data_IF_214585527944
#
_entry.id   IF_214585527944
#
_cell.length_a   1.000
_cell.length_b   1.000
_cell.length_c   1.000
_cell.angle_alpha   90.00
_cell.angle_beta   90.00
_cell.angle_gamma   90.00
#
_symmetry.space_group_name_H-M   'P 1'
#
loop_
_entity.id
_entity.type
_entity.pdbx_description
1 polymer ?
2 polymer ?
3 water ?
#
# COMPACT_ATOMS: atom_id res chain seq x y z
N UNK A 10 4.39 -25.65 22.38
CA UNK A 10 3.65 -25.54 21.14
C UNK A 10 2.15 -25.49 21.37
N UNK A 11 1.59 -24.29 21.32
CA UNK A 11 0.15 -24.12 21.50
C UNK A 11 -0.65 -24.32 20.24
N UNK A 12 -1.94 -24.61 20.39
CA UNK A 12 -2.84 -24.71 19.27
C UNK A 12 -3.24 -23.32 18.79
N UNK A 13 -4.30 -23.27 17.97
CA UNK A 13 -4.88 -22.06 17.36
C UNK A 13 -5.18 -20.92 18.34
N UNK A 14 -5.50 -21.25 19.58
CA UNK A 14 -5.93 -20.27 20.56
C UNK A 14 -4.73 -19.57 21.23
N UNK A 15 -3.54 -20.18 21.19
CA UNK A 15 -2.37 -19.54 21.80
C UNK A 15 -2.06 -18.22 21.09
N UNK A 16 -1.58 -17.24 21.85
CA UNK A 16 -1.19 -15.96 21.27
C UNK A 16 -0.03 -16.13 20.28
N UNK A 17 0.87 -17.07 20.56
CA UNK A 17 1.97 -17.40 19.66
C UNK A 17 1.47 -17.71 18.23
N UNK A 18 0.49 -18.61 18.17
CA UNK A 18 -0.07 -19.05 16.91
C UNK A 18 -0.89 -17.94 16.28
N UNK A 19 -1.60 -17.17 17.11
CA UNK A 19 -2.41 -16.05 16.61
C UNK A 19 -1.54 -14.99 15.96
N UNK A 20 -0.40 -14.68 16.58
CA UNK A 20 0.48 -13.66 16.01
C UNK A 20 1.19 -14.20 14.78
N UNK A 21 1.62 -15.45 14.84
CA UNK A 21 2.30 -16.08 13.72
C UNK A 21 1.37 -16.19 12.48
N UNK A 22 0.17 -16.69 12.67
CA UNK A 22 -0.75 -16.84 11.56
C UNK A 22 -1.23 -15.48 11.10
N UNK A 23 -1.39 -14.57 12.04
CA UNK A 23 -1.79 -13.21 11.70
C UNK A 23 -0.81 -12.52 10.77
N UNK A 24 0.48 -12.68 11.06
CA UNK A 24 1.52 -12.09 10.23
C UNK A 24 1.53 -12.72 8.82
N UNK A 25 1.34 -14.04 8.75
CA UNK A 25 1.31 -14.73 7.46
C UNK A 25 0.13 -14.28 6.59
N UNK A 26 -1.05 -14.18 7.19
CA UNK A 26 -2.25 -13.79 6.46
C UNK A 26 -2.10 -12.37 5.96
N UNK A 27 -1.67 -11.50 6.87
CA UNK A 27 -1.56 -10.09 6.59
C UNK A 27 -0.57 -9.84 5.45
N UNK A 28 0.59 -10.47 5.55
CA UNK A 28 1.64 -10.25 4.56
C UNK A 28 1.24 -10.77 3.19
N UNK A 29 0.60 -11.94 3.18
CA UNK A 29 0.16 -12.54 1.95
C UNK A 29 -0.89 -11.64 1.33
N UNK A 30 -1.78 -11.12 2.17
CA UNK A 30 -2.85 -10.25 1.70
C UNK A 30 -2.31 -8.95 1.09
N UNK A 31 -1.41 -8.29 1.81
CA UNK A 31 -0.85 -7.02 1.34
C UNK A 31 0.00 -7.21 0.07
N UNK A 32 0.78 -8.29 0.02
CA UNK A 32 1.57 -8.60 -1.18
C UNK A 32 0.69 -8.86 -2.41
N UNK A 33 -0.36 -9.65 -2.25
CA UNK A 33 -1.26 -9.93 -3.35
C UNK A 33 -1.90 -8.66 -3.92
N UNK A 34 -2.13 -7.67 -3.07
CA UNK A 34 -2.72 -6.42 -3.51
C UNK A 34 -1.65 -5.44 -4.00
N UNK A 35 -0.38 -5.81 -3.87
CA UNK A 35 0.70 -4.99 -4.37
C UNK A 35 1.09 -5.43 -5.80
N UNK A 36 0.40 -6.45 -6.30
CA UNK A 36 0.64 -6.95 -7.64
C UNK A 36 -0.63 -6.99 -8.46
N UNK A 42 6.67 -6.46 -15.14
CA UNK A 42 7.79 -5.93 -14.38
C UNK A 42 8.32 -6.96 -13.39
N UNK A 43 9.27 -7.80 -13.83
CA UNK A 43 9.83 -8.91 -13.03
C UNK A 43 10.60 -8.43 -11.82
N UNK A 44 11.15 -7.22 -11.92
CA UNK A 44 11.94 -6.64 -10.85
C UNK A 44 11.06 -6.39 -9.63
N UNK A 45 9.75 -6.30 -9.83
CA UNK A 45 8.81 -6.07 -8.75
C UNK A 45 7.97 -7.31 -8.46
N UNK A 46 8.63 -8.46 -8.35
CA UNK A 46 7.96 -9.72 -8.04
C UNK A 46 8.17 -10.10 -6.58
N UNK A 47 7.07 -10.36 -5.86
CA UNK A 47 7.16 -10.63 -4.43
C UNK A 47 7.08 -12.13 -4.15
N UNK A 48 7.97 -12.60 -3.27
CA UNK A 48 8.01 -14.01 -2.90
C UNK A 48 6.75 -14.42 -2.12
N UNK A 49 6.14 -15.55 -2.50
CA UNK A 49 4.95 -16.10 -1.84
C UNK A 49 5.18 -16.44 -0.38
N UNK A 50 4.16 -16.22 0.42
CA UNK A 50 4.20 -16.55 1.83
C UNK A 50 3.87 -18.04 1.97
N UNK A 51 4.62 -18.77 2.81
CA UNK A 51 4.36 -20.19 2.96
C UNK A 51 3.08 -20.40 3.71
N UNK A 52 2.18 -21.19 3.14
CA UNK A 52 0.92 -21.41 3.81
C UNK A 52 0.49 -22.86 3.69
N UNK A 53 0.14 -23.42 4.84
CA UNK A 53 -0.58 -24.68 4.88
C UNK A 53 -1.94 -24.49 4.20
N UNK A 54 -2.67 -25.58 4.04
CA UNK A 54 -3.97 -25.55 3.38
C UNK A 54 -4.94 -24.55 4.01
N UNK A 55 -5.12 -24.63 5.33
CA UNK A 55 -6.12 -23.80 6.00
C UNK A 55 -5.80 -22.31 5.88
N UNK A 56 -4.54 -21.94 6.04
CA UNK A 56 -4.17 -20.53 5.92
C UNK A 56 -4.36 -20.06 4.47
N UNK A 57 -4.09 -20.95 3.51
CA UNK A 57 -4.35 -20.71 2.10
C UNK A 57 -5.82 -20.37 1.81
N UNK A 58 -6.75 -21.20 2.30
CA UNK A 58 -8.17 -20.90 2.17
C UNK A 58 -8.51 -19.53 2.75
N UNK A 59 -7.92 -19.21 3.90
CA UNK A 59 -8.19 -17.92 4.52
C UNK A 59 -7.73 -16.78 3.60
N UNK A 60 -6.54 -16.93 3.02
CA UNK A 60 -5.98 -15.89 2.14
C UNK A 60 -6.84 -15.67 0.91
N UNK A 61 -7.39 -16.77 0.38
CA UNK A 61 -8.31 -16.71 -0.76
C UNK A 61 -9.51 -15.86 -0.43
N UNK A 62 -10.15 -16.18 0.69
CA UNK A 62 -11.24 -15.38 1.20
C UNK A 62 -10.89 -13.90 1.34
N UNK A 63 -9.75 -13.61 1.96
CA UNK A 63 -9.32 -12.23 2.12
C UNK A 63 -9.21 -11.54 0.76
N UNK A 64 -8.58 -12.21 -0.20
CA UNK A 64 -8.36 -11.60 -1.51
C UNK A 64 -9.69 -11.31 -2.23
N UNK A 65 -10.68 -12.16 -2.06
CA UNK A 65 -11.97 -11.91 -2.70
C UNK A 65 -12.63 -10.66 -2.08
N UNK A 66 -12.56 -10.55 -0.75
CA UNK A 66 -13.15 -9.40 -0.05
C UNK A 66 -12.40 -8.12 -0.41
N UNK A 67 -11.10 -8.24 -0.59
CA UNK A 67 -10.29 -7.12 -1.00
C UNK A 67 -10.76 -6.63 -2.34
N UNK A 68 -11.10 -7.56 -3.22
CA UNK A 68 -11.53 -7.18 -4.57
C UNK A 68 -12.90 -6.51 -4.57
N UNK A 69 -13.83 -7.00 -3.75
CA UNK A 69 -15.13 -6.34 -3.65
C UNK A 69 -14.96 -4.93 -3.06
N UNK A 70 -14.12 -4.80 -2.03
CA UNK A 70 -13.94 -3.48 -1.42
C UNK A 70 -13.29 -2.51 -2.40
N UNK A 71 -12.45 -3.03 -3.29
CA UNK A 71 -11.81 -2.17 -4.29
C UNK A 71 -12.85 -1.60 -5.25
N UNK A 72 -14.01 -2.24 -5.33
CA UNK A 72 -15.07 -1.83 -6.27
C UNK A 72 -15.95 -0.71 -5.75
N UNK A 73 -15.99 -0.55 -4.43
CA UNK A 73 -16.67 0.60 -3.84
C UNK A 73 -15.88 1.86 -4.11
N UNK A 74 -16.32 2.61 -5.11
CA UNK A 74 -15.63 3.82 -5.53
C UNK A 74 -15.67 4.91 -4.48
N UNK A 75 -16.72 4.95 -3.68
CA UNK A 75 -16.84 5.98 -2.66
C UNK A 75 -15.86 5.73 -1.51
N UNK A 76 -15.60 4.47 -1.22
CA UNK A 76 -14.58 4.12 -0.25
C UNK A 76 -13.20 4.50 -0.78
N UNK A 77 -12.94 4.13 -2.03
CA UNK A 77 -11.69 4.51 -2.70
C UNK A 77 -11.47 6.03 -2.73
N UNK A 78 -12.53 6.78 -2.99
CA UNK A 78 -12.45 8.24 -2.96
C UNK A 78 -12.09 8.70 -1.56
N UNK A 79 -12.75 8.14 -0.56
CA UNK A 79 -12.50 8.53 0.83
C UNK A 79 -11.08 8.19 1.27
N UNK A 80 -10.60 7.02 0.87
CA UNK A 80 -9.26 6.61 1.25
C UNK A 80 -8.21 7.52 0.61
N UNK A 81 -8.35 7.77 -0.68
CA UNK A 81 -7.39 8.62 -1.39
C UNK A 81 -7.40 10.08 -0.88
N UNK A 82 -8.46 10.49 -0.20
CA UNK A 82 -8.54 11.87 0.29
C UNK A 82 -7.76 12.08 1.60
N UNK A 83 -7.49 11.03 2.37
CA UNK A 83 -6.71 11.27 3.58
C UNK A 83 -5.31 11.68 3.19
N UNK A 84 -4.75 12.59 3.97
CA UNK A 84 -3.36 12.98 3.83
C UNK A 84 -2.53 11.99 4.61
N UNK A 85 -1.73 11.20 3.90
CA UNK A 85 -0.78 10.31 4.57
C UNK A 85 0.61 10.95 4.53
N UNK A 86 0.68 12.18 5.01
CA UNK A 86 1.93 12.82 5.33
C UNK A 86 2.56 12.09 6.53
N UNK A 87 1.70 11.63 7.44
CA UNK A 87 2.12 10.89 8.62
C UNK A 87 1.28 9.62 8.71
N UNK A 88 1.63 8.60 7.92
CA UNK A 88 0.72 7.44 7.78
C UNK A 88 0.53 6.67 9.09
N UNK A 89 1.53 6.65 9.96
CA UNK A 89 1.41 5.90 11.22
C UNK A 89 0.30 6.50 12.07
N UNK A 90 0.27 7.84 12.13
CA UNK A 90 -0.78 8.55 12.86
C UNK A 90 -2.13 8.22 12.31
N UNK A 91 -2.21 8.19 10.99
CA UNK A 91 -3.46 7.86 10.30
C UNK A 91 -3.84 6.43 10.64
N UNK A 92 -2.89 5.51 10.55
CA UNK A 92 -3.24 4.14 10.83
C UNK A 92 -3.82 3.99 12.25
N UNK A 93 -3.17 4.56 13.26
CA UNK A 93 -3.67 4.28 14.61
C UNK A 93 -4.97 5.02 14.92
N UNK A 94 -5.21 6.15 14.25
CA UNK A 94 -6.47 6.85 14.45
C UNK A 94 -7.65 6.05 13.90
N UNK A 95 -7.52 5.58 12.67
CA UNK A 95 -8.52 4.73 12.04
C UNK A 95 -8.78 3.50 12.87
N UNK A 96 -7.72 2.79 13.27
CA UNK A 96 -7.87 1.57 14.02
C UNK A 96 -8.62 1.82 15.34
N UNK A 97 -8.18 2.82 16.09
CA UNK A 97 -8.83 3.19 17.34
C UNK A 97 -10.33 3.48 17.12
N UNK A 98 -10.61 4.29 16.12
CA UNK A 98 -11.98 4.69 15.81
C UNK A 98 -12.83 3.48 15.42
N UNK A 99 -12.30 2.63 14.54
CA UNK A 99 -13.00 1.42 14.09
C UNK A 99 -13.52 0.54 15.23
N UNK A 100 -12.79 0.52 16.34
CA UNK A 100 -13.11 -0.35 17.46
C UNK A 100 -13.46 0.43 18.73
N UNK A 101 -13.85 1.70 18.58
CA UNK A 101 -14.13 2.57 19.71
C UNK A 101 -15.39 2.18 20.50
N UNK A 102 -16.36 1.60 19.81
CA UNK A 102 -17.62 1.24 20.45
C UNK A 102 -17.50 -0.02 21.32
N UNK A 103 -16.34 -0.66 21.29
CA UNK A 103 -16.06 -1.80 22.14
C UNK A 103 -16.57 -3.12 21.57
N UNK A 104 -17.06 -3.08 20.34
CA UNK A 104 -17.52 -4.31 19.72
C UNK A 104 -16.43 -4.93 18.85
N UNK A 105 -16.54 -6.23 18.61
CA UNK A 105 -15.62 -6.90 17.70
C UNK A 105 -16.38 -7.84 16.81
N UNK A 106 -15.89 -8.00 15.60
CA UNK A 106 -16.30 -9.08 14.73
C UNK A 106 -15.21 -9.28 13.66
N UNK A 107 -15.26 -10.40 12.96
CA UNK A 107 -14.25 -10.72 11.96
C UNK A 107 -14.26 -9.73 10.80
N UNK A 108 -15.44 -9.20 10.48
CA UNK A 108 -15.55 -8.22 9.42
C UNK A 108 -14.63 -7.04 9.66
N UNK A 109 -14.65 -6.52 10.89
CA UNK A 109 -13.82 -5.38 11.26
C UNK A 109 -12.35 -5.72 11.19
N UNK A 110 -11.97 -6.92 11.61
CA UNK A 110 -10.57 -7.32 11.53
C UNK A 110 -10.17 -7.36 10.05
N UNK A 111 -11.03 -7.94 9.23
CA UNK A 111 -10.77 -8.02 7.80
C UNK A 111 -10.64 -6.64 7.18
N UNK A 112 -11.58 -5.75 7.51
CA UNK A 112 -11.53 -4.39 6.98
C UNK A 112 -10.29 -3.63 7.45
N UNK A 113 -9.79 -3.96 8.64
CA UNK A 113 -8.56 -3.33 9.13
C UNK A 113 -7.33 -3.76 8.30
N UNK A 114 -7.24 -5.06 8.02
CA UNK A 114 -6.21 -5.60 7.14
C UNK A 114 -6.28 -4.91 5.78
N UNK A 115 -7.50 -4.70 5.31
CA UNK A 115 -7.69 -4.05 4.02
C UNK A 115 -7.15 -2.61 4.05
N UNK A 116 -7.44 -1.89 5.13
CA UNK A 116 -6.94 -0.54 5.27
C UNK A 116 -5.40 -0.52 5.32
N UNK A 117 -4.79 -1.46 6.05
CA UNK A 117 -3.34 -1.52 6.06
C UNK A 117 -2.76 -1.69 4.65
N UNK A 118 -3.40 -2.49 3.79
CA UNK A 118 -2.86 -2.69 2.44
C UNK A 118 -3.00 -1.41 1.61
N UNK A 119 -4.07 -0.64 1.83
CA UNK A 119 -4.26 0.62 1.12
C UNK A 119 -3.20 1.63 1.57
N UNK A 120 -2.78 1.54 2.82
CA UNK A 120 -1.76 2.48 3.32
C UNK A 120 -0.41 2.19 2.69
N UNK A 121 -0.17 0.93 2.33
CA UNK A 121 1.08 0.59 1.65
C UNK A 121 1.11 1.26 0.28
N UNK A 122 0.00 1.14 -0.43
CA UNK A 122 -0.09 1.72 -1.75
C UNK A 122 -0.06 3.25 -1.70
N UNK A 123 -0.68 3.86 -0.69
CA UNK A 123 -0.59 5.32 -0.54
C UNK A 123 0.84 5.78 -0.22
N UNK A 124 1.55 5.04 0.62
CA UNK A 124 2.93 5.38 0.95
C UNK A 124 3.81 5.31 -0.32
N UNK A 125 3.63 4.26 -1.11
CA UNK A 125 4.34 4.12 -2.38
C UNK A 125 4.06 5.26 -3.34
N UNK A 126 2.83 5.77 -3.32
CA UNK A 126 2.46 6.85 -4.21
C UNK A 126 3.32 8.10 -3.96
N UNK A 127 3.85 8.24 -2.74
CA UNK A 127 4.74 9.36 -2.43
C UNK A 127 6.23 8.96 -2.51
N UNK A 128 6.52 7.72 -2.11
CA UNK A 128 7.90 7.22 -2.15
C UNK A 128 8.45 7.12 -3.57
N UNK A 129 7.64 6.69 -4.52
CA UNK A 129 8.12 6.48 -5.90
C UNK A 129 8.58 7.78 -6.57
N UNK A 130 7.78 8.85 -6.49
CA UNK A 130 8.32 10.07 -7.09
C UNK A 130 9.61 10.58 -6.43
N UNK A 131 9.79 10.35 -5.13
CA UNK A 131 10.99 10.83 -4.47
C UNK A 131 12.19 9.93 -4.82
N UNK A 132 11.92 8.65 -4.99
CA UNK A 132 12.94 7.73 -5.48
C UNK A 132 13.42 8.17 -6.85
N UNK A 133 12.45 8.54 -7.70
CA UNK A 133 12.74 9.00 -9.06
C UNK A 133 13.57 10.27 -9.01
N UNK A 134 13.18 11.20 -8.13
CA UNK A 134 13.91 12.45 -7.99
C UNK A 134 15.34 12.24 -7.48
N UNK A 135 15.51 11.28 -6.59
CA UNK A 135 16.83 10.99 -6.09
C UNK A 135 17.74 10.48 -7.22
N UNK A 136 17.22 9.61 -8.08
CA UNK A 136 18.07 9.00 -9.10
C UNK A 136 18.31 9.99 -10.24
N UNK A 137 17.34 10.86 -10.45
CA UNK A 137 17.50 11.92 -11.44
C UNK A 137 18.62 12.85 -11.01
N UNK A 138 18.64 13.15 -9.72
CA UNK A 138 19.69 13.94 -9.13
C UNK A 138 21.07 13.40 -9.50
N UNK A 139 21.28 12.10 -9.32
CA UNK A 139 22.56 11.50 -9.69
C UNK A 139 22.81 11.65 -11.18
N UNK A 140 21.78 11.36 -11.97
CA UNK A 140 21.95 11.26 -13.42
C UNK A 140 22.28 12.60 -14.05
N UNK A 141 21.50 13.60 -13.68
CA UNK A 141 21.68 14.96 -14.15
C UNK A 141 22.98 15.59 -13.64
N UNK A 142 23.37 15.20 -12.43
CA UNK A 142 24.62 15.66 -11.88
C UNK A 142 25.76 15.09 -12.74
N UNK A 143 25.72 13.79 -13.00
CA UNK A 143 26.72 13.20 -13.92
C UNK A 143 26.65 13.85 -15.32
N UNK A 144 25.43 13.99 -15.86
CA UNK A 144 25.26 14.62 -17.17
C UNK A 144 25.90 16.03 -17.22
N UNK A 145 25.60 16.84 -16.21
CA UNK A 145 26.08 18.23 -16.21
C UNK A 145 27.60 18.32 -16.18
N UNK A 146 28.24 17.52 -15.33
CA UNK A 146 29.70 17.61 -15.21
C UNK A 146 30.48 16.81 -16.25
N UNK A 147 29.87 15.79 -16.85
CA UNK A 147 30.65 14.91 -17.74
C UNK A 147 30.18 14.93 -19.20
N UNK A 148 28.90 15.18 -19.45
CA UNK A 148 28.38 15.04 -20.80
C UNK A 148 27.96 16.35 -21.45
N UNK A 149 27.79 17.40 -20.66
CA UNK A 149 27.18 18.62 -21.18
C UNK A 149 28.01 19.26 -22.31
N UNK A 150 29.32 19.30 -22.14
CA UNK A 150 30.21 19.81 -23.16
C UNK A 150 30.00 19.11 -24.48
N UNK A 151 29.96 17.79 -24.49
CA UNK A 151 29.68 17.06 -25.73
C UNK A 151 28.25 17.37 -26.24
N UNK A 152 27.29 17.45 -25.32
CA UNK A 152 25.91 17.67 -25.76
C UNK A 152 25.80 19.07 -26.40
N UNK A 153 26.56 20.02 -25.88
CA UNK A 153 26.59 21.38 -26.45
C UNK A 153 27.12 21.37 -27.88
N UNK A 154 28.21 20.65 -28.11
CA UNK A 154 28.77 20.42 -29.44
C UNK A 154 27.75 19.90 -30.44
N UNK A 155 26.75 19.16 -29.95
CA UNK A 155 25.66 18.69 -30.80
C UNK A 155 24.59 19.77 -31.02
N UNK A 156 24.76 20.91 -30.38
CA UNK A 156 23.67 21.88 -30.31
C UNK A 156 22.55 21.46 -29.36
N UNK A 157 22.89 20.86 -28.22
CA UNK A 157 21.85 20.47 -27.28
C UNK A 157 21.00 19.28 -27.73
N UNK A 158 19.83 19.10 -27.11
CA UNK A 158 19.00 17.93 -27.36
C UNK A 158 18.34 17.89 -28.74
N UNK A 159 18.37 19.00 -29.48
CA UNK A 159 17.89 18.98 -30.86
C UNK A 159 18.81 18.07 -31.69
N UNK A 160 20.05 17.89 -31.22
CA UNK A 160 20.95 16.94 -31.85
C UNK A 160 20.40 15.52 -31.82
N UNK A 161 19.73 15.18 -30.72
CA UNK A 161 19.19 13.83 -30.55
C UNK A 161 17.98 13.60 -31.45
N UNK A 162 17.21 14.66 -31.66
CA UNK A 162 16.18 14.73 -32.71
C UNK A 162 16.76 14.30 -34.05
N UNK A 163 17.85 14.95 -34.44
CA UNK A 163 18.52 14.61 -35.70
C UNK A 163 18.94 13.13 -35.72
N UNK A 164 19.59 12.71 -34.64
CA UNK A 164 20.11 11.35 -34.47
C UNK A 164 19.02 10.29 -34.67
N UNK A 165 17.84 10.54 -34.10
CA UNK A 165 16.70 9.65 -34.26
C UNK A 165 16.00 9.84 -35.59
N UNK A 166 16.37 10.88 -36.31
CA UNK A 166 15.75 11.18 -37.58
C UNK A 166 14.44 11.89 -37.39
N UNK B 2 -8.79 17.35 7.94
CA UNK B 2 -8.24 16.01 7.83
C UNK B 2 -8.79 15.08 8.91
N UNK B 3 -8.85 15.57 10.15
CA UNK B 3 -9.25 14.77 11.29
C UNK B 3 -10.65 14.20 11.09
N UNK B 4 -11.49 14.92 10.33
CA UNK B 4 -12.84 14.44 10.03
C UNK B 4 -12.87 13.46 8.86
N UNK B 5 -11.95 13.61 7.93
CA UNK B 5 -11.79 12.66 6.82
C UNK B 5 -11.39 11.27 7.34
N UNK B 6 -10.50 11.28 8.32
CA UNK B 6 -10.01 10.04 8.91
C UNK B 6 -11.13 9.33 9.65
N UNK B 7 -11.86 10.08 10.47
CA UNK B 7 -13.04 9.57 11.17
C UNK B 7 -14.06 8.95 10.22
N UNK B 8 -14.29 9.61 9.08
CA UNK B 8 -15.24 9.09 8.11
C UNK B 8 -14.84 7.73 7.56
N UNK B 9 -13.55 7.55 7.30
CA UNK B 9 -13.06 6.28 6.77
C UNK B 9 -13.22 5.15 7.77
N UNK B 10 -12.89 5.45 9.02
CA UNK B 10 -12.95 4.45 10.07
C UNK B 10 -14.37 3.94 10.20
N UNK B 11 -15.31 4.87 10.22
CA UNK B 11 -16.69 4.49 10.47
C UNK B 11 -17.28 3.76 9.27
N UNK B 12 -16.82 4.09 8.06
CA UNK B 12 -17.24 3.29 6.90
C UNK B 12 -16.62 1.88 6.96
N UNK B 13 -15.38 1.78 7.41
CA UNK B 13 -14.73 0.46 7.57
C UNK B 13 -15.45 -0.36 8.63
N UNK B 14 -15.77 0.28 9.75
CA UNK B 14 -16.50 -0.40 10.83
C UNK B 14 -17.84 -0.90 10.29
N UNK B 15 -18.47 -0.09 9.44
CA UNK B 15 -19.76 -0.43 8.83
C UNK B 15 -19.65 -1.56 7.82
N UNK B 16 -18.69 -1.48 6.91
CA UNK B 16 -18.36 -2.60 6.05
C UNK B 16 -18.15 -3.88 6.88
N UNK B 17 -17.30 -3.80 7.90
CA UNK B 17 -17.03 -4.94 8.75
C UNK B 17 -18.30 -5.50 9.39
N UNK B 18 -19.14 -4.62 9.92
CA UNK B 18 -20.38 -5.05 10.59
C UNK B 18 -21.37 -5.66 9.60
N UNK B 19 -21.37 -5.17 8.37
CA UNK B 19 -22.30 -5.62 7.33
C UNK B 19 -21.83 -6.91 6.64
N UNK B 20 -20.63 -7.35 6.98
CA UNK B 20 -20.09 -8.61 6.51
C UNK B 20 -20.81 -9.79 7.21
N UNK B 21 -21.31 -9.56 8.43
CA UNK B 21 -22.14 -10.55 9.14
C UNK B 21 -23.61 -10.55 8.68
#
# INVERSE_FOLDING_TARGET
MDGSGEQPRGGGPTSSEQIMKTGALLLQGFIQDRAGRMGGEAPELALDPVPQDASTKKLSESLKRIGDELDSNMELQRMIAAVDTDSPREVFFRVAADMFSDGNFNWGRVVALFYFASKLVLKALSTKVPELIRTIMGWTLDFLRERLLGWIQDQGGWDGLLSYFGSS
XQEDIIRNIARHLAQVGDSMD
#
